data_IF_881530784371
#
_entry.id   IF_881530784371
#
_cell.length_a   1.000
_cell.length_b   1.000
_cell.length_c   1.000
_cell.angle_alpha   90.00
_cell.angle_beta   90.00
_cell.angle_gamma   90.00
#
_symmetry.space_group_name_H-M   'P 1'
#
loop_
_entity.id
_entity.type
_entity.pdbx_description
1 polymer ?
#
# COMPACT_ATOMS: atom_id res chain seq x y z
N UNK A 1 13.38 4.61 5.27
CA UNK A 1 12.32 5.64 5.08
C UNK A 1 10.96 5.15 4.58
N UNK A 2 9.86 5.50 5.25
CA UNK A 2 8.63 4.72 4.43
C UNK A 2 8.10 6.23 3.74
N UNK A 3 7.91 5.28 2.48
CA UNK A 3 7.20 6.52 1.35
C UNK A 3 5.38 6.23 1.39
N UNK A 4 5.03 7.24 0.96
CA UNK A 4 3.40 7.10 0.39
C UNK A 4 3.49 6.98 -1.13
N UNK A 5 3.14 6.00 -1.31
CA UNK A 5 2.79 5.43 -2.78
C UNK A 5 1.72 5.92 -3.81
N UNK A 6 1.53 5.42 -4.62
CA UNK A 6 0.00 6.32 -5.33
C UNK A 6 -0.84 5.81 -5.10
N UNK A 7 -0.85 4.47 -3.87
CA UNK A 7 -2.29 4.08 -3.63
C UNK A 7 -3.04 3.54 -4.86
N UNK A 8 -2.74 3.10 -6.21
CA UNK A 8 -3.63 3.21 -6.80
C UNK A 8 -3.65 1.50 -7.41
N UNK A 9 -3.12 0.78 -6.73
CA UNK A 9 -3.56 -0.72 -6.60
C UNK A 9 -4.55 -0.98 -6.47
N UNK A 10 -4.88 -2.30 -7.44
CA UNK A 10 -6.45 -2.79 -7.61
C UNK A 10 -6.58 -3.78 -7.03
N UNK A 11 -7.48 -4.74 -6.56
CA UNK A 11 -7.99 -6.38 -5.94
C UNK A 11 -9.05 -6.54 -6.80
N UNK A 12 -9.06 -7.64 -7.77
CA UNK A 12 -9.89 -8.11 -8.57
C UNK A 12 -9.94 -9.64 -8.02
N UNK A 13 -11.41 -10.26 -8.21
CA UNK A 13 -11.82 -11.90 -8.12
C UNK A 13 -11.93 -11.71 -9.58
N UNK A 14 -11.44 -12.80 -10.15
CA UNK A 14 -11.17 -13.40 -11.41
C UNK A 14 -12.12 -14.79 -11.38
N UNK A 15 -13.45 -15.05 -11.95
CA UNK A 15 -14.32 -15.89 -11.67
C UNK A 15 -14.00 -17.15 -12.36
N UNK A 16 -13.31 -17.57 -13.29
CA UNK A 16 -13.31 -18.34 -14.05
C UNK A 16 -12.33 -19.21 -13.53
N UNK A 17 -11.24 -18.57 -12.76
CA UNK A 17 -10.52 -19.29 -11.77
C UNK A 17 -10.35 -19.27 -10.46
N UNK A 18 -11.69 -18.78 -9.90
CA UNK A 18 -12.20 -18.30 -8.31
C UNK A 18 -10.13 -17.40 -7.62
N UNK A 19 -10.07 -17.08 -8.90
CA UNK A 19 -8.60 -16.08 -8.17
C UNK A 19 -8.61 -14.57 -7.45
N UNK A 20 -7.98 -14.63 -6.53
CA UNK A 20 -8.07 -12.95 -6.04
C UNK A 20 -6.84 -12.67 -6.22
N UNK A 21 -6.80 -11.86 -7.46
CA UNK A 21 -5.67 -10.61 -8.05
C UNK A 21 -5.25 -9.88 -7.41
N UNK A 22 -4.11 -9.46 -7.38
CA UNK A 22 -3.71 -7.81 -6.83
C UNK A 22 -2.65 -7.24 -8.07
N UNK A 23 -3.47 -6.15 -8.40
CA UNK A 23 -2.87 -5.48 -9.63
C UNK A 23 -2.09 -4.47 -9.28
N UNK A 24 -0.74 -3.95 -9.19
CA UNK A 24 -0.21 -3.09 -8.73
C UNK A 24 1.33 -2.60 -9.78
N UNK A 25 1.78 -1.63 -9.54
CA UNK A 25 2.82 -1.13 -10.75
C UNK A 25 3.30 -0.17 -10.09
N UNK A 26 4.73 0.05 -10.37
CA UNK A 26 5.81 1.01 -10.08
C UNK A 26 5.59 2.58 -10.67
N UNK A 27 4.43 2.25 -11.92
CA UNK A 27 4.68 3.68 -12.72
C UNK A 27 3.92 4.92 -12.35
N UNK A 28 3.08 4.79 -10.78
CA UNK A 28 2.50 5.87 -9.97
C UNK A 28 3.61 6.23 -9.09
N UNK A 29 4.26 5.45 -8.81
CA UNK A 29 4.82 5.71 -7.81
C UNK A 29 6.33 6.05 -7.56
N UNK A 30 6.84 6.04 -9.39
CA UNK A 30 8.19 6.10 -9.72
C UNK A 30 8.94 7.07 -9.09
N UNK A 31 8.16 8.32 -8.54
CA UNK A 31 8.91 9.66 -8.03
C UNK A 31 9.76 9.23 -6.89
N UNK A 32 8.34 8.28 -6.00
CA UNK A 32 9.21 8.01 -4.60
C UNK A 32 9.92 7.39 -4.62
N UNK A 33 9.90 6.25 -5.76
CA UNK A 33 11.36 5.16 -5.88
C UNK A 33 12.50 5.68 -6.37
N UNK A 34 12.54 6.75 -7.20
CA UNK A 34 13.86 7.49 -7.42
C UNK A 34 14.24 8.16 -6.29
N UNK A 35 13.21 8.69 -5.37
CA UNK A 35 13.50 9.54 -4.15
C UNK A 35 14.65 8.94 -3.73
N UNK A 36 13.97 7.11 -3.10
CA UNK A 36 14.13 5.94 -2.26
C UNK A 36 15.42 5.89 -2.90
N UNK A 37 15.71 5.59 -3.77
CA UNK A 37 17.37 5.41 -4.71
C UNK A 37 17.65 6.52 -4.30
N UNK A 38 17.76 7.97 -4.76
CA UNK A 38 18.85 8.75 -4.40
C UNK A 38 19.62 9.21 -2.89
N UNK A 39 18.08 8.54 -2.17
CA UNK A 39 19.05 9.08 -0.48
C UNK A 39 19.89 7.70 0.09
N UNK A 40 20.07 6.48 -0.54
CA UNK A 40 20.35 5.46 -0.55
C UNK A 40 21.70 5.59 -1.04
N UNK A 41 21.53 5.95 -2.62
CA UNK A 41 22.97 6.45 -2.79
C UNK A 41 24.28 7.90 -2.23
N UNK A 42 23.11 8.68 -1.65
CA UNK A 42 24.17 9.74 -0.92
C UNK A 42 24.31 8.69 -0.02
N UNK A 43 23.68 8.01 0.89
CA UNK A 43 24.26 7.33 2.36
C UNK A 43 25.09 6.29 1.70
N UNK A 44 25.23 5.50 0.95
CA UNK A 44 26.36 5.01 0.36
C UNK A 44 27.40 5.38 0.58
N UNK A 45 27.10 6.68 -0.47
CA UNK A 45 28.42 7.65 -1.12
C UNK A 45 29.27 8.40 0.36
N UNK A 46 28.70 8.64 1.00
CA UNK A 46 28.99 9.22 2.82
C UNK A 46 29.72 7.60 3.51
N UNK A 47 29.15 6.79 3.39
CA UNK A 47 29.53 5.43 4.03
C UNK A 47 30.72 4.74 3.33
N UNK A 48 31.21 4.59 1.89
CA UNK A 48 32.08 4.84 1.21
C UNK A 48 31.80 2.51 1.07
N UNK A 49 30.15 2.86 0.43
CA UNK A 49 29.77 1.90 -0.05
C UNK A 49 28.82 1.64 -0.58
N UNK A 50 28.26 0.53 -1.46
CA UNK A 50 27.61 0.23 -2.17
C UNK A 50 26.39 0.06 -2.05
N UNK A 51 24.76 0.77 -2.55
CA UNK A 51 23.45 0.02 -1.97
C UNK A 51 23.40 -1.29 -2.58
N UNK A 52 22.87 -2.14 -1.73
CA UNK A 52 22.09 -3.37 -2.58
C UNK A 52 20.80 -3.54 -2.42
N UNK A 53 19.77 -3.48 -3.57
CA UNK A 53 18.83 -3.46 -3.92
C UNK A 53 18.42 -5.07 -4.49
N UNK A 54 18.32 -6.23 -3.34
CA UNK A 54 17.85 -7.33 -2.78
C UNK A 54 16.67 -7.83 -4.32
N UNK A 55 15.55 -7.47 -4.43
CA UNK A 55 14.51 -7.78 -4.94
C UNK A 55 14.47 -6.74 -6.32
N UNK A 56 14.63 -5.62 -6.66
CA UNK A 56 14.99 -4.52 -7.68
C UNK A 56 15.74 -4.58 -8.88
N UNK A 57 16.23 -5.76 -8.60
CA UNK A 57 17.18 -5.98 -9.55
C UNK A 57 16.92 -7.12 -10.64
N UNK A 58 16.68 -6.74 -12.04
CA UNK A 58 17.02 -8.07 -12.77
C UNK A 58 15.64 -7.94 -13.50
N UNK A 59 15.16 -8.27 -14.31
CA UNK A 59 13.73 -8.97 -15.41
C UNK A 59 12.74 -10.30 -14.45
N UNK A 60 13.41 -10.51 -13.47
CA UNK A 60 12.61 -10.84 -12.22
C UNK A 60 12.65 -10.71 -10.82
N UNK A 61 13.05 -9.45 -10.82
CA UNK A 61 12.53 -8.44 -9.63
C UNK A 61 11.39 -8.47 -9.43
N UNK A 62 10.83 -8.63 -8.02
CA UNK A 62 9.47 -8.20 -7.58
C UNK A 62 9.63 -7.28 -6.31
N UNK A 63 8.65 -6.27 -6.64
CA UNK A 63 8.41 -5.34 -5.59
C UNK A 63 7.03 -5.92 -4.91
N UNK A 64 7.63 -5.57 -3.33
CA UNK A 64 7.32 -6.03 -2.03
C UNK A 64 7.16 -5.15 -1.32
N UNK A 65 6.22 -5.25 -0.55
CA UNK A 65 5.57 -4.13 0.71
C UNK A 65 4.98 -4.88 2.22
N UNK A 66 5.91 -4.64 2.98
CA UNK A 66 5.28 -5.17 4.14
C UNK A 66 4.16 -4.74 4.98
N UNK A 67 3.80 -3.56 4.39
CA UNK A 67 2.76 -2.76 5.10
C UNK A 67 1.68 -2.68 3.90
N UNK A 68 0.87 -3.33 3.90
CA UNK A 68 -0.60 -3.54 2.57
C UNK A 68 -1.28 -2.91 3.73
N UNK A 69 -2.08 -1.98 2.65
CA UNK A 69 -2.84 -1.11 3.27
C UNK A 69 -3.89 -0.91 1.95
N UNK A 70 -5.05 -0.53 2.16
CA UNK A 70 -6.33 -0.59 1.95
C UNK A 70 -6.81 -1.52 1.17
N UNK A 71 -8.42 -1.70 0.37
CA UNK A 71 -9.24 -2.70 -0.06
C UNK A 71 -10.19 -2.58 0.13
N UNK A 72 -10.45 -1.72 1.63
CA UNK A 72 -11.78 -1.43 1.91
C UNK A 72 -11.86 -0.10 2.42
N UNK A 73 -11.37 0.84 1.49
CA UNK A 73 -11.21 2.08 2.14
C UNK A 73 -11.77 2.82 3.09
N UNK A 74 -11.73 3.50 3.78
CA UNK A 74 -12.40 4.29 4.45
C UNK A 74 -13.13 5.66 3.74
N UNK A 75 -14.12 5.91 3.73
CA UNK A 75 -14.78 7.02 3.28
C UNK A 75 -15.75 7.82 3.73
N UNK A 76 -16.24 9.57 3.49
CA UNK A 76 -17.37 9.79 4.14
C UNK A 76 -18.17 9.16 2.74
N UNK A 77 -18.53 8.75 1.91
CA UNK A 77 -19.52 8.30 0.56
C UNK A 77 -19.40 6.63 0.29
N UNK A 78 -20.33 5.90 -0.28
CA UNK A 78 -20.28 4.84 -1.32
C UNK A 78 -19.56 5.17 -2.59
N UNK A 79 -19.75 6.11 -2.85
CA UNK A 79 -19.06 6.66 -4.21
C UNK A 79 -17.59 6.35 -4.44
N UNK A 80 -16.72 6.75 -3.23
CA UNK A 80 -15.62 6.86 -2.97
C UNK A 80 -14.77 5.91 -2.21
N UNK A 81 -15.27 5.27 -1.38
CA UNK A 81 -14.98 4.18 -0.46
C UNK A 81 -16.16 2.95 0.01
N UNK A 82 -15.36 1.98 0.67
CA UNK A 82 -16.15 0.82 1.01
C UNK A 82 -16.65 0.66 2.69
N UNK A 83 -16.12 1.48 3.61
CA UNK A 83 -16.55 1.99 4.84
C UNK A 83 -17.01 3.17 5.16
N UNK A 84 -17.16 3.69 6.16
CA UNK A 84 -17.71 4.85 6.87
C UNK A 84 -16.15 5.26 7.74
N UNK A 85 -16.06 6.07 8.53
CA UNK A 85 -15.57 6.68 9.79
C UNK A 85 -15.62 5.41 10.53
N UNK A 86 -16.11 4.69 10.94
CA UNK A 86 -16.59 3.89 12.27
C UNK A 86 -16.15 2.52 11.93
N UNK A 87 -15.54 2.41 10.25
CA UNK A 87 -15.25 0.83 9.51
C UNK A 87 -16.83 0.57 8.87
N UNK A 88 -17.83 0.52 9.10
CA UNK A 88 -19.15 0.37 8.89
C UNK A 88 -19.48 0.07 7.67
N UNK A 89 -20.05 -1.00 6.80
CA UNK A 89 -20.13 -1.13 5.56
C UNK A 89 -20.92 -0.53 4.85
N UNK A 90 -20.82 0.31 3.98
CA UNK A 90 -21.76 1.36 3.23
C UNK A 90 -22.79 0.40 2.71
N UNK A 91 -24.08 0.84 3.10
CA UNK A 91 -25.51 -0.15 2.38
C UNK A 91 -25.63 -1.28 3.38
N UNK A 92 -24.65 -2.09 4.04
CA UNK A 92 -24.80 -3.28 4.73
C UNK A 92 -24.94 -2.99 6.48
N UNK A 93 -26.15 -2.91 6.60
CA UNK A 93 -26.35 -3.01 8.20
C UNK A 93 -26.15 -3.90 9.07
N UNK A 94 -24.91 -3.15 10.16
CA UNK A 94 -23.93 -4.64 10.96
C UNK A 94 -23.01 -5.23 10.31
N UNK A 95 -22.66 -5.43 9.13
CA UNK A 95 -21.54 -5.32 8.99
C UNK A 95 -20.24 -4.32 9.01
N UNK A 96 -18.96 -4.68 9.51
CA UNK A 96 -18.01 -3.68 10.10
C UNK A 96 -16.43 -4.90 9.07
N UNK A 97 -15.39 -3.65 9.00
CA UNK A 97 -14.23 -4.11 8.79
C UNK A 97 -13.02 -3.41 9.69
N UNK A 98 -12.20 -3.76 10.23
CA UNK A 98 -11.38 -3.65 11.77
C UNK A 98 -10.22 -3.92 11.26
N UNK A 99 -9.53 -3.90 10.36
CA UNK A 99 -7.92 -3.86 10.00
C UNK A 99 -7.49 -2.84 8.97
N UNK A 100 -5.93 -2.97 8.22
CA UNK A 100 -5.70 -1.93 7.49
C UNK A 100 -6.46 -2.11 6.70
N UNK A 101 -7.28 -2.89 5.57
CA UNK A 101 -8.17 -2.13 4.45
C UNK A 101 -8.59 -1.49 4.69
N UNK A 102 -9.12 -0.65 5.53
CA UNK A 102 -9.93 0.78 5.74
C UNK A 102 -9.03 2.12 5.65
N UNK A 103 -8.09 1.81 5.81
CA UNK A 103 -6.35 2.60 5.41
C UNK A 103 -6.95 3.18 3.81
N UNK A 104 -6.89 4.75 3.83
CA UNK A 104 -6.95 4.43 2.23
C UNK A 104 -5.38 4.68 1.20
N UNK A 105 -4.50 5.05 1.67
CA UNK A 105 -3.51 5.22 1.26
C UNK A 105 -2.31 4.80 2.89
N UNK A 106 -1.09 4.55 1.90
CA UNK A 106 0.42 4.46 2.42
C UNK A 106 0.36 5.82 3.65
N UNK A 107 0.93 5.19 4.59
CA UNK A 107 0.92 6.27 6.02
C UNK A 107 2.22 7.60 6.01
N UNK A 108 3.28 6.30 5.24
CA UNK A 108 4.60 7.29 5.23
C UNK A 108 5.06 6.70 6.62
N UNK A 109 4.44 6.03 7.66
CA UNK A 109 5.26 5.82 8.52
C UNK A 109 4.45 4.24 9.09
N UNK A 110 5.11 3.22 10.05
CA UNK A 110 4.33 2.06 10.28
C UNK A 110 3.24 2.49 10.85
N UNK A 111 2.21 1.67 9.95
CA UNK A 111 0.84 1.46 10.13
C UNK A 111 0.39 0.57 11.59
N UNK A 112 1.09 -0.03 11.92
CA UNK A 112 0.44 -0.75 13.36
C UNK A 112 -0.26 -0.24 14.13
N UNK A 113 0.26 0.63 15.08
CA UNK A 113 -1.14 1.63 16.06
C UNK A 113 -1.85 2.65 15.42
N UNK A 114 -1.47 3.16 14.22
CA UNK A 114 -2.80 3.90 13.30
C UNK A 114 -4.03 2.20 13.00
N UNK A 115 -3.88 1.34 12.72
CA UNK A 115 -4.46 0.27 12.28
C UNK A 115 -5.19 0.21 13.82
N UNK A 116 -4.97 -0.40 14.97
CA UNK A 116 -5.04 -0.22 16.47
C UNK A 116 -5.77 0.85 16.74
N UNK A 117 -5.58 2.23 16.75
CA UNK A 117 -6.12 3.18 16.46
C UNK A 117 -7.63 3.20 15.92
N UNK A 118 -7.74 2.53 14.97
CA UNK A 118 -9.17 2.52 14.10
C UNK A 118 -10.24 1.21 14.42
N UNK A 119 -9.00 0.60 14.94
CA UNK A 119 -10.28 -1.25 14.66
C UNK A 119 -10.83 -1.27 15.96
#
# INVERSE_FOLDING_TARGET
MLGQDAADGRMRLTPLLHRFDIQWSARGSQRLLDAMKRAADELGSAAEAEPFFALGAGPLGKDITVHPLGGCPMADDPCHGVVDELGRVHGYPGLRVSDGSIVPTALGVNPSQTIAALS
#
